data_IF_704507462586
#
_entry.id   IF_704507462586
#
_cell.length_a   1.000
_cell.length_b   1.000
_cell.length_c   1.000
_cell.angle_alpha   90.00
_cell.angle_beta   90.00
_cell.angle_gamma   90.00
#
_symmetry.space_group_name_H-M   'P 1'
#
loop_
_entity.id
_entity.type
_entity.pdbx_description
1 polymer ?
#
# COMPACT_ATOMS: atom_id res chain seq x y z
N UNK A 1 1.18 -13.75 21.92
CA UNK A 1 0.05 -12.76 21.45
C UNK A 1 -0.55 -12.81 20.23
N UNK A 2 -1.65 -12.86 19.94
CA UNK A 2 -2.49 -13.47 18.99
C UNK A 2 -2.68 -12.35 17.60
N UNK A 3 -2.04 -12.59 16.55
CA UNK A 3 -1.90 -11.77 15.45
C UNK A 3 -3.20 -11.52 15.11
N UNK A 4 -3.37 -10.12 14.48
CA UNK A 4 -4.09 -9.76 13.42
C UNK A 4 -3.39 -9.91 12.11
N UNK A 5 -2.19 -9.54 11.72
CA UNK A 5 -1.79 -9.47 10.28
C UNK A 5 -0.20 -10.83 11.00
N UNK A 6 -0.14 -11.64 9.96
CA UNK A 6 0.99 -12.16 11.03
C UNK A 6 1.86 -11.56 10.56
N UNK A 7 3.49 -11.71 11.81
CA UNK A 7 4.39 -10.94 11.69
C UNK A 7 4.20 -9.46 11.63
N UNK A 8 3.11 -8.68 11.55
CA UNK A 8 3.06 -7.40 10.84
C UNK A 8 2.35 -6.42 12.20
N UNK A 9 1.15 -7.32 12.97
CA UNK A 9 0.07 -6.64 13.71
C UNK A 9 -0.50 -7.63 14.47
N UNK A 10 -0.13 -6.91 16.27
CA UNK A 10 -0.96 -7.99 16.64
C UNK A 10 -2.15 -7.16 17.54
N UNK A 11 -3.06 -8.70 17.87
CA UNK A 11 -4.37 -7.80 18.63
C UNK A 11 -4.33 -7.41 20.08
N UNK A 12 -5.04 -6.26 20.18
CA UNK A 12 -4.99 -5.26 21.55
C UNK A 12 -3.50 -5.12 21.96
N UNK A 13 -2.91 -4.03 20.76
CA UNK A 13 -1.87 -3.40 20.71
C UNK A 13 -1.09 -2.28 20.29
N UNK A 14 -1.13 -1.59 20.67
CA UNK A 14 -0.39 -0.12 20.05
C UNK A 14 0.72 -0.50 19.05
N UNK A 15 0.81 0.02 17.58
CA UNK A 15 1.18 -0.23 16.74
C UNK A 15 1.82 0.92 15.57
N UNK A 16 2.98 0.83 15.19
CA UNK A 16 3.41 2.10 14.13
C UNK A 16 4.04 1.85 13.22
N UNK A 17 3.94 2.33 11.84
CA UNK A 17 4.26 2.43 10.55
C UNK A 17 5.00 3.16 10.29
N UNK A 18 6.55 3.76 10.50
CA UNK A 18 7.23 5.00 10.35
C UNK A 18 7.99 4.83 9.37
N UNK A 19 8.25 6.37 8.57
CA UNK A 19 8.69 6.55 7.01
C UNK A 19 8.78 7.70 6.38
N UNK A 20 9.82 7.82 5.33
CA UNK A 20 9.90 9.06 4.63
C UNK A 20 8.39 9.63 4.18
N UNK A 21 8.28 10.65 3.53
CA UNK A 21 7.29 11.13 2.97
C UNK A 21 7.00 10.15 1.47
N UNK A 22 6.16 9.39 0.72
CA UNK A 22 6.35 9.56 -0.26
C UNK A 22 6.44 7.39 -0.73
N UNK A 23 7.26 6.83 0.67
CA UNK A 23 7.44 5.71 0.81
C UNK A 23 6.35 4.74 0.52
N UNK A 24 5.07 5.11 0.07
CA UNK A 24 3.71 4.35 0.02
C UNK A 24 3.23 4.07 1.47
N UNK A 25 3.11 4.37 2.42
CA UNK A 25 2.84 4.00 4.22
C UNK A 25 1.44 4.02 3.78
N UNK A 26 0.83 4.78 3.26
CA UNK A 26 -0.56 4.60 3.31
C UNK A 26 -1.08 3.84 2.27
N UNK A 27 -0.69 3.08 1.52
CA UNK A 27 -0.65 2.42 0.80
C UNK A 27 -1.09 0.78 0.97
N UNK A 28 0.01 0.81 2.11
CA UNK A 28 0.43 -0.55 3.47
C UNK A 28 -1.02 -0.69 4.01
N UNK A 29 -0.84 0.75 4.78
CA UNK A 29 -2.09 0.49 5.92
C UNK A 29 -3.44 0.53 5.08
N UNK A 30 -3.98 0.99 3.94
CA UNK A 30 -5.09 0.80 3.22
C UNK A 30 -5.13 -0.71 3.13
N UNK A 31 -4.07 -1.56 2.62
CA UNK A 31 -4.25 -2.70 1.83
C UNK A 31 -4.01 -3.76 2.93
N UNK A 32 -3.45 -3.43 4.41
CA UNK A 32 -3.54 -4.35 5.40
C UNK A 32 -4.84 -4.05 5.75
N UNK A 33 -5.72 -3.12 5.95
CA UNK A 33 -6.77 -2.88 6.23
C UNK A 33 -8.15 -3.95 5.30
N UNK A 34 -7.78 -3.52 4.35
CA UNK A 34 -8.63 -4.32 3.01
C UNK A 34 -8.28 -5.84 3.45
N UNK A 35 -7.15 -6.20 3.58
CA UNK A 35 -6.96 -7.79 3.72
C UNK A 35 -7.29 -8.06 5.18
N UNK A 36 -7.54 -7.31 6.36
CA UNK A 36 -7.98 -7.67 7.79
C UNK A 36 -9.57 -8.02 7.42
N UNK A 37 -10.33 -6.56 7.01
CA UNK A 37 -11.57 -6.67 6.80
C UNK A 37 -12.53 -7.81 5.66
N UNK A 38 -11.59 -8.29 4.79
CA UNK A 38 -11.77 -9.41 4.02
C UNK A 38 -11.88 -10.78 4.65
N UNK A 39 -10.67 -10.98 5.49
CA UNK A 39 -10.16 -12.25 5.96
C UNK A 39 -9.25 -12.66 5.03
N UNK A 40 -8.89 -12.35 4.19
CA UNK A 40 -7.61 -12.11 3.19
C UNK A 40 -5.90 -11.90 3.55
N UNK A 41 -5.07 -13.08 3.38
CA UNK A 41 -3.71 -13.07 3.31
C UNK A 41 -3.58 -11.23 2.73
N UNK A 42 -2.35 -10.95 3.66
CA UNK A 42 -2.01 -9.42 3.03
C UNK A 42 -0.56 -9.67 2.56
N UNK A 43 -0.35 -9.69 1.02
CA UNK A 43 0.31 -11.14 0.38
C UNK A 43 0.59 -12.08 1.10
N UNK A 44 2.03 -12.34 1.98
CA UNK A 44 2.64 -13.87 2.33
C UNK A 44 2.49 -13.87 3.84
N UNK A 45 1.63 -13.05 3.95
CA UNK A 45 1.02 -12.35 5.51
C UNK A 45 -0.54 -12.73 5.70
N UNK A 46 -0.25 -14.02 6.37
CA UNK A 46 -1.61 -14.47 7.31
C UNK A 46 -2.75 -13.75 7.65
N UNK A 47 -4.01 -13.48 7.87
CA UNK A 47 -4.66 -12.86 8.36
C UNK A 47 -5.85 -14.15 8.92
N UNK A 48 -5.55 -14.59 10.48
CA UNK A 48 -6.01 -15.58 10.91
C UNK A 48 -7.73 -15.54 11.00
N UNK A 49 -8.55 -13.94 11.07
CA UNK A 49 -9.68 -14.04 10.91
C UNK A 49 -9.86 -12.43 10.54
N UNK A 50 -11.30 -12.43 9.99
CA UNK A 50 -11.80 -11.30 9.15
C UNK A 50 -11.99 -10.21 10.47
N UNK A 51 -11.55 -9.10 10.28
CA UNK A 51 -12.33 -8.09 11.81
C UNK A 51 -12.38 -6.67 11.18
N UNK A 52 -13.14 -5.94 11.78
CA UNK A 52 -13.69 -4.97 11.92
C UNK A 52 -12.45 -3.57 11.65
N UNK A 53 -12.44 -2.85 10.95
CA UNK A 53 -11.57 -1.44 11.02
C UNK A 53 -12.05 -0.46 10.78
N UNK A 54 -11.60 0.49 11.48
CA UNK A 54 -11.77 1.71 11.63
C UNK A 54 -10.76 2.58 11.16
N UNK A 55 -10.85 3.45 9.80
CA UNK A 55 -9.45 4.11 10.10
C UNK A 55 -9.93 5.53 9.41
N UNK A 56 -8.99 6.51 9.98
CA UNK A 56 -8.82 7.52 10.36
C UNK A 56 -8.19 8.12 9.03
N UNK A 57 -8.94 8.83 8.40
CA UNK A 57 -7.95 9.40 6.90
C UNK A 57 -7.72 11.10 7.18
N UNK A 58 -6.71 11.28 8.04
CA UNK A 58 -6.58 12.64 8.82
C UNK A 58 -6.38 13.38 7.82
N UNK A 59 -5.95 13.49 6.43
CA UNK A 59 -5.54 14.23 5.49
C UNK A 59 -6.83 14.21 4.32
N UNK A 60 -7.63 12.91 4.51
CA UNK A 60 -8.82 12.96 4.00
C UNK A 60 -8.76 11.52 3.33
N UNK A 61 -10.09 11.22 2.73
CA UNK A 61 -10.57 9.96 1.99
C UNK A 61 -10.62 9.76 0.98
N UNK A 62 -10.38 10.97 0.24
CA UNK A 62 -10.69 10.79 -1.58
C UNK A 62 -10.15 10.20 -2.19
N UNK A 63 -8.70 9.26 -1.89
CA UNK A 63 -7.95 8.86 -2.70
C UNK A 63 -7.95 7.17 -1.61
N UNK A 64 -8.51 7.24 -1.11
CA UNK A 64 -8.83 5.55 -0.22
C UNK A 64 -10.28 4.76 -1.07
N UNK A 65 -10.91 5.39 -1.20
CA UNK A 65 -12.24 4.68 -1.70
C UNK A 65 -12.00 3.53 -2.92
N UNK A 66 -10.91 4.60 -3.85
CA UNK A 66 -10.21 3.99 -5.36
C UNK A 66 -9.22 2.62 -4.84
N UNK A 67 -8.54 2.92 -3.67
CA UNK A 67 -7.61 2.27 -3.01
C UNK A 67 -7.64 1.10 -3.02
N UNK A 68 -9.02 0.93 -2.09
CA UNK A 68 -9.79 -0.06 -1.94
C UNK A 68 -10.24 -0.73 -2.93
N UNK A 69 -11.44 -0.27 -4.12
CA UNK A 69 -11.81 -0.88 -4.87
C UNK A 69 -10.49 -1.49 -5.87
N UNK A 70 -9.73 -0.48 -5.99
CA UNK A 70 -8.40 -1.49 -7.19
C UNK A 70 -7.95 -2.74 -6.00
N UNK A 71 -7.61 -2.44 -5.15
CA UNK A 71 -7.47 -3.34 -4.06
C UNK A 71 -8.19 -4.75 -4.19
N UNK A 72 -9.47 -4.64 -4.34
CA UNK A 72 -10.65 -5.64 -4.39
C UNK A 72 -10.50 -6.35 -5.85
N UNK A 73 -10.57 -5.94 -6.60
CA UNK A 73 -10.01 -6.35 -8.31
C UNK A 73 -8.69 -6.90 -8.50
N UNK A 74 -8.05 -6.63 -7.77
CA UNK A 74 -6.28 -7.02 -8.31
C UNK A 74 -5.96 -8.21 -7.54
N UNK A 75 -7.25 -8.15 -6.52
CA UNK A 75 -7.25 -9.87 -5.39
C UNK A 75 -8.05 -10.49 -5.61
N UNK A 76 -9.36 -10.18 -6.58
CA UNK A 76 -10.54 -10.89 -6.84
C UNK A 76 -11.60 -10.64 -5.46
N UNK A 77 -11.44 -10.05 -4.81
CA UNK A 77 -12.07 -9.50 -3.65
C UNK A 77 -13.72 -9.09 -3.86
N UNK A 78 -14.68 -9.34 -3.40
CA UNK A 78 -15.90 -8.75 -3.28
C UNK A 78 -16.33 -7.23 -2.67
N UNK A 79 -16.20 -6.34 -2.99
CA UNK A 79 -16.30 -5.12 -2.78
C UNK A 79 -17.14 -4.81 -1.40
N UNK A 80 -18.19 -5.70 -1.50
CA UNK A 80 -19.28 -5.53 -0.29
C UNK A 80 -18.54 -5.92 0.61
N UNK A 81 -17.70 -7.11 0.95
CA UNK A 81 -16.93 -7.74 2.11
C UNK A 81 -16.21 -7.06 2.97
N UNK A 82 -15.47 -6.16 2.00
CA UNK A 82 -14.40 -5.34 2.56
C UNK A 82 -15.38 -4.06 2.84
N UNK A 83 -16.45 -3.80 2.52
CA UNK A 83 -17.31 -2.31 2.95
C UNK A 83 -18.46 -2.93 4.48
N UNK A 84 -18.75 -3.87 4.75
CA UNK A 84 -18.98 -4.42 5.85
C UNK A 84 -18.61 -4.07 7.19
N UNK A 85 -16.90 -4.11 6.73
CA UNK A 85 -15.84 -4.15 7.94
C UNK A 85 -14.90 -3.10 7.84
N UNK A 86 -15.17 -2.38 6.79
CA UNK A 86 -13.77 -1.12 6.88
C UNK A 86 -15.09 -0.01 6.88
N UNK A 87 -14.61 1.00 7.90
CA UNK A 87 -14.96 1.88 8.42
C UNK A 87 -14.07 3.63 7.80
N UNK A 88 -14.38 4.38 7.42
CA UNK A 88 -13.72 5.42 7.10
C UNK A 88 -14.18 6.71 8.38
N UNK A 89 -13.05 7.47 8.97
CA UNK A 89 -13.46 8.93 9.45
C UNK A 89 -12.36 9.98 8.33
N UNK A 90 -12.98 10.72 7.90
CA UNK A 90 -12.48 11.73 6.91
C UNK A 90 -11.92 13.10 7.35
N UNK A 91 -11.81 13.11 8.95
CA UNK A 91 -11.24 13.98 9.85
C UNK A 91 -10.38 13.56 10.44
N UNK A 92 -9.64 14.11 10.88
CA UNK A 92 -8.37 13.78 12.19
C UNK A 92 -8.96 13.80 13.32
N UNK A 93 -8.76 12.56 14.18
CA UNK A 93 -9.06 12.40 15.56
C UNK A 93 -7.99 12.86 16.37
N UNK A 94 -8.47 13.90 17.22
CA UNK A 94 -6.86 14.91 17.91
C UNK A 94 -7.11 13.66 19.28
N UNK A 95 -5.30 13.34 19.45
CA UNK A 95 -5.44 12.63 20.56
C UNK A 95 -5.41 13.47 21.70
N UNK A 96 -5.24 14.81 21.57
CA UNK A 96 -4.97 15.76 22.87
C UNK A 96 -6.54 16.71 23.03
N UNK A 97 -7.40 15.96 22.30
CA UNK A 97 -8.99 16.07 23.13
C UNK A 97 -9.52 15.42 23.86
N UNK A 98 -9.83 15.22 24.91
CA UNK A 98 -10.72 14.66 25.59
C UNK A 98 -12.00 14.18 25.48
N UNK A 99 -12.74 14.88 24.39
CA UNK A 99 -14.27 15.11 24.01
C UNK A 99 -13.81 14.04 22.51
N UNK A 100 -13.05 14.59 21.88
CA UNK A 100 -12.66 13.79 20.80
C UNK A 100 -12.33 12.11 20.82
N UNK A 101 -11.44 11.37 22.09
CA UNK A 101 -11.25 10.70 22.76
C UNK A 101 -12.41 9.82 23.13
N UNK A 102 -12.82 10.11 24.16
CA UNK A 102 -14.12 9.65 24.21
C UNK A 102 -15.44 9.14 23.46
N UNK A 103 -15.27 10.25 22.53
CA UNK A 103 -16.31 9.55 20.63
C UNK A 103 -15.55 8.89 20.07
N UNK A 104 -14.64 8.38 20.56
CA UNK A 104 -13.29 7.23 19.34
C UNK A 104 -13.45 6.03 20.44
N UNK A 105 -13.50 6.16 21.84
CA UNK A 105 -13.89 4.86 22.89
C UNK A 105 -15.24 4.36 22.25
N UNK A 106 -16.52 5.33 22.00
CA UNK A 106 -17.57 5.02 21.88
C UNK A 106 -17.61 4.30 20.33
N UNK A 107 -16.95 4.85 19.55
CA UNK A 107 -17.20 4.29 18.12
C UNK A 107 -16.28 3.24 18.09
N UNK A 108 -15.15 3.12 18.56
CA UNK A 108 -14.80 1.42 18.25
C UNK A 108 -15.46 0.13 19.27
N UNK A 109 -15.75 0.42 20.32
CA UNK A 109 -16.72 -0.15 21.43
C UNK A 109 -18.21 -0.63 20.49
N UNK A 110 -18.93 0.39 19.99
CA UNK A 110 -20.08 0.02 18.97
C UNK A 110 -20.05 -0.69 18.03
N UNK A 111 -18.34 -0.83 17.24
CA UNK A 111 -18.41 -1.34 16.34
C UNK A 111 -17.69 -2.42 17.03
N UNK A 112 -16.97 -2.78 17.66
CA UNK A 112 -16.48 -4.38 18.10
C UNK A 112 -14.93 -4.10 17.83
N UNK A 113 -14.54 -2.87 17.12
CA UNK A 113 -13.30 -2.90 16.48
C UNK A 113 -12.14 -3.80 16.42
N UNK A 114 -11.68 -4.30 15.12
CA UNK A 114 -10.15 -4.89 15.60
C UNK A 114 -9.23 -4.38 15.22
N UNK A 115 -9.27 -3.15 14.61
CA UNK A 115 -8.31 -2.37 14.07
C UNK A 115 -8.82 -0.70 14.00
N UNK A 116 -7.94 0.28 14.64
CA UNK A 116 -8.04 1.32 14.83
C UNK A 116 -6.80 2.02 13.81
N UNK A 117 -6.95 3.02 12.52
CA UNK A 117 -5.91 3.23 11.59
C UNK A 117 -5.80 4.55 11.81
N UNK A 118 -4.68 5.49 12.18
CA UNK A 118 -4.36 6.78 12.40
C UNK A 118 -3.80 7.04 11.39
N UNK A 119 -4.40 7.79 10.16
CA UNK A 119 -3.01 7.97 8.87
C UNK A 119 -3.31 9.43 8.71
N UNK A 120 -2.46 10.71 8.75
CA UNK A 120 -1.32 10.13 9.75
C UNK A 120 -1.43 10.45 11.18
N UNK A 121 -0.68 10.00 12.08
CA UNK A 121 -0.31 10.07 13.48
C UNK A 121 -0.09 11.74 14.11
N UNK A 122 0.50 12.28 12.74
CA UNK A 122 0.88 13.71 12.93
C UNK A 122 0.03 14.50 13.13
N UNK A 123 -1.47 13.97 12.58
CA UNK A 123 -2.46 15.05 12.15
C UNK A 123 -3.27 14.74 13.24
N UNK A 124 -3.66 13.49 13.75
CA UNK A 124 -3.80 13.50 15.14
C UNK A 124 -3.65 13.87 16.47
N UNK A 125 -2.39 14.40 16.55
CA UNK A 125 -1.64 14.94 18.06
C UNK A 125 -1.34 16.78 17.72
N UNK A 126 -2.10 17.46 16.75
CA UNK A 126 -2.48 18.61 16.61
C UNK A 126 -2.29 19.29 18.07
N UNK A 127 -1.72 20.31 18.69
CA UNK A 127 -1.52 20.88 19.29
C UNK A 127 -1.05 20.58 20.30
N UNK A 128 -0.40 19.31 20.43
CA UNK A 128 1.10 18.58 21.29
C UNK A 128 1.92 18.87 20.38
N UNK A 129 3.14 19.02 21.13
CA UNK A 129 4.27 19.30 20.73
C UNK A 129 4.96 17.62 20.42
N UNK A 130 5.48 17.56 19.27
CA UNK A 130 5.55 16.50 18.64
C UNK A 130 7.09 16.28 19.09
N UNK A 131 7.92 17.12 19.28
CA UNK A 131 9.23 16.78 20.27
C UNK A 131 9.06 16.41 21.80
N UNK A 132 8.04 17.00 22.40
CA UNK A 132 7.62 16.85 23.89
C UNK A 132 7.60 15.49 24.34
N UNK A 133 8.13 14.93 24.92
CA UNK A 133 8.34 13.38 25.68
C UNK A 133 6.83 13.08 26.51
N UNK A 134 6.85 14.87 27.47
CA UNK A 134 5.76 14.87 28.00
C UNK A 134 4.32 14.52 27.57
N UNK A 135 3.78 15.57 26.05
CA UNK A 135 3.14 16.11 25.50
C UNK A 135 2.87 14.62 24.69
N UNK A 136 3.38 14.23 24.13
CA UNK A 136 3.81 12.80 23.48
C UNK A 136 3.42 11.99 24.44
N UNK A 137 3.17 11.68 25.70
CA UNK A 137 3.41 10.66 26.41
C UNK A 137 1.47 11.39 26.63
N UNK A 138 0.57 11.83 26.59
CA UNK A 138 -0.55 12.27 27.07
C UNK A 138 -1.43 11.38 25.80
N UNK A 139 -0.92 11.65 24.14
CA UNK A 139 -1.17 10.75 23.36
C UNK A 139 -1.35 9.42 23.03
N UNK A 140 -0.20 9.05 23.55
CA UNK A 140 0.23 7.21 23.78
C UNK A 140 -0.87 6.92 24.53
N UNK A 141 -0.76 7.81 25.72
CA UNK A 141 -2.20 7.11 26.92
C UNK A 141 -3.94 7.31 26.34
N UNK A 142 -3.82 8.25 25.66
CA UNK A 142 -4.94 8.40 25.26
C UNK A 142 -5.25 7.44 23.70
N UNK A 143 -4.60 6.95 23.37
CA UNK A 143 -4.32 5.63 22.04
C UNK A 143 -4.55 4.40 22.72
N UNK A 144 -3.53 4.09 23.99
CA UNK A 144 -4.09 3.52 24.67
C UNK A 144 -5.28 3.44 25.74
N UNK A 145 -5.79 4.18 25.93
CA UNK A 145 -6.85 4.55 26.61
C UNK A 145 -8.57 3.71 25.28
N UNK A 146 -7.94 4.09 23.97
CA UNK A 146 -9.10 3.55 22.97
C UNK A 146 -9.14 2.11 22.78
N UNK A 147 -7.62 2.00 22.30
CA UNK A 147 -7.05 0.47 22.55
C UNK A 147 -7.50 -0.76 23.78
N UNK A 148 -8.05 -0.04 24.72
CA UNK A 148 -7.88 -0.70 26.36
C UNK A 148 -9.46 -0.73 26.47
N UNK A 149 -10.42 0.22 25.89
CA UNK A 149 -12.25 0.00 25.96
C UNK A 149 -12.72 -1.10 25.18
N UNK A 150 -11.88 -1.11 23.85
CA UNK A 150 -12.42 -2.23 22.81
C UNK A 150 -11.67 -3.47 22.43
N UNK A 151 -10.23 -3.45 23.26
CA UNK A 151 -9.66 -4.47 22.96
C UNK A 151 -8.89 -4.57 22.04
N UNK A 152 -9.34 -3.56 20.64
CA UNK A 152 -8.46 -3.33 19.12
C UNK A 152 -7.22 -2.64 19.09
N UNK A 153 -6.33 -3.06 17.96
CA UNK A 153 -5.27 -2.29 17.92
C UNK A 153 -4.98 -1.13 17.39
N UNK A 154 -4.22 -0.10 17.78
CA UNK A 154 -4.48 1.28 17.59
C UNK A 154 -2.92 1.61 16.66
N UNK A 155 -3.05 1.29 15.61
CA UNK A 155 -2.00 1.22 14.23
C UNK A 155 -1.88 3.07 13.53
N UNK A 156 -0.98 3.72 14.45
CA UNK A 156 -0.63 4.93 13.76
C UNK A 156 0.36 4.95 12.75
N UNK A 157 -0.03 5.86 11.53
CA UNK A 157 0.84 5.53 10.13
C UNK A 157 1.59 7.24 10.84
N UNK A 158 3.17 7.15 10.64
CA UNK A 158 3.55 8.60 10.76
C UNK A 158 5.08 8.63 9.98
N UNK A 159 5.48 9.84 9.64
CA UNK A 159 6.50 9.98 9.39
C UNK A 159 7.66 9.94 9.87
N UNK A 160 8.77 9.43 9.11
CA UNK A 160 10.10 9.20 9.83
C UNK A 160 10.92 10.37 9.82
N UNK A 161 11.72 10.40 10.98
CA UNK A 161 12.75 12.00 11.32
C UNK A 161 13.57 11.90 9.80
N UNK A 162 14.10 13.69 9.43
CA UNK A 162 14.95 13.60 8.15
C UNK A 162 16.24 13.13 8.30
N UNK A 163 17.08 12.48 9.05
CA UNK A 163 18.16 11.63 9.66
C UNK A 163 18.06 10.27 10.08
N UNK A 164 16.72 9.18 9.21
CA UNK A 164 16.83 8.19 9.64
C UNK A 164 16.06 7.49 9.64
N UNK A 165 15.69 6.31 10.30
CA UNK A 165 14.11 5.35 9.53
C UNK A 165 13.17 5.14 11.17
N UNK A 166 13.98 6.30 12.33
CA UNK A 166 12.82 6.13 13.47
C UNK A 166 12.01 7.14 12.83
N UNK A 167 10.53 7.30 13.77
CA UNK A 167 9.45 8.16 13.43
C UNK A 167 10.25 9.97 13.71
N UNK A 168 9.31 10.70 13.45
CA UNK A 168 9.30 12.06 13.58
C UNK A 168 9.14 12.07 15.36
N UNK A 169 10.03 13.09 15.90
CA UNK A 169 9.79 13.60 16.82
C UNK A 169 10.20 13.02 18.42
N UNK A 170 9.57 13.07 19.18
CA UNK A 170 9.83 12.23 20.59
C UNK A 170 10.08 10.87 20.56
N UNK A 171 10.91 10.31 20.54
CA UNK A 171 11.10 8.67 20.96
C UNK A 171 10.20 8.04 21.78
N UNK A 172 9.17 8.59 22.91
CA UNK A 172 8.21 8.26 23.45
C UNK A 172 7.38 7.27 22.62
N UNK A 173 6.94 7.53 21.72
CA UNK A 173 6.52 6.13 20.72
C UNK A 173 6.88 4.92 20.31
N UNK A 174 8.00 5.25 20.40
CA UNK A 174 9.25 4.30 19.78
C UNK A 174 9.27 3.40 21.04
N UNK A 175 9.25 3.45 22.47
CA UNK A 175 9.36 3.24 23.49
C UNK A 175 7.80 2.57 24.17
N UNK A 176 6.81 2.69 23.76
CA UNK A 176 5.41 2.70 24.04
C UNK A 176 5.07 1.51 22.71
N UNK A 177 4.80 1.81 21.34
CA UNK A 177 4.76 0.52 20.92
C UNK A 177 4.88 -0.75 21.04
N UNK A 178 3.93 -1.56 20.74
CA UNK A 178 4.33 -3.00 20.71
C UNK A 178 4.93 -3.71 19.68
N UNK A 179 4.79 -3.39 18.44
CA UNK A 179 5.32 -3.01 17.13
C UNK A 179 5.41 -1.75 16.54
N UNK A 180 6.60 -1.42 16.40
CA UNK A 180 7.32 -0.89 15.47
C UNK A 180 7.54 -1.25 13.87
N UNK A 181 7.50 -0.83 13.40
CA UNK A 181 7.56 -1.61 11.30
C UNK A 181 8.17 -0.05 11.45
N UNK A 182 9.03 -0.25 9.75
CA UNK A 182 9.83 1.05 9.39
C UNK A 182 9.73 0.62 7.74
N UNK A 183 9.28 1.70 6.92
CA UNK A 183 8.91 1.37 5.47
C UNK A 183 9.49 2.72 4.76
N UNK A 184 10.74 1.51 3.68
CA UNK A 184 11.06 2.41 2.47
C UNK A 184 10.58 2.29 1.61
N UNK A 185 10.63 2.96 0.25
CA UNK A 185 9.93 2.66 -1.14
C UNK A 185 10.24 4.13 -1.61
N UNK A 186 10.49 3.72 -2.98
CA UNK A 186 10.30 4.56 -4.01
C UNK A 186 10.16 3.37 -5.52
N UNK A 187 10.26 3.64 -6.86
CA UNK A 187 10.54 2.93 -8.02
C UNK A 187 9.70 2.15 -7.58
N UNK A 188 8.35 1.71 -7.19
CA UNK A 188 7.16 1.11 -7.32
C UNK A 188 7.86 -0.38 -6.43
N UNK A 189 8.53 0.03 -5.87
CA UNK A 189 9.44 -1.29 -4.83
C UNK A 189 9.42 -0.65 -3.31
N UNK A 190 8.87 -1.22 -2.25
CA UNK A 190 8.65 -1.09 -0.61
C UNK A 190 9.73 -1.90 0.05
N UNK A 191 9.93 -2.03 1.13
CA UNK A 191 10.26 -2.57 2.19
C UNK A 191 9.74 -1.96 3.61
N UNK A 192 9.24 -3.13 3.94
CA UNK A 192 9.08 -2.60 5.37
C UNK A 192 9.86 -3.61 6.74
N UNK A 193 10.27 -2.75 7.16
CA UNK A 193 11.50 -3.74 8.27
C UNK A 193 10.72 -3.23 9.45
N UNK A 194 10.77 -4.63 10.04
CA UNK A 194 10.07 -5.02 11.35
C UNK A 194 11.11 -4.95 12.66
N UNK A 195 11.41 -3.30 13.17
CA UNK A 195 12.12 -2.85 14.04
C UNK A 195 12.30 -3.72 15.28
N UNK A 196 10.65 -3.69 16.11
CA UNK A 196 10.33 -3.73 17.29
C UNK A 196 9.01 -5.27 17.09
N UNK A 197 9.63 -5.76 17.56
CA UNK A 197 7.90 -6.67 18.60
C UNK A 197 8.25 -6.80 19.98
N UNK A 198 7.67 -6.38 20.81
CA UNK A 198 7.98 -6.65 22.08
C UNK A 198 8.16 -8.40 22.51
N UNK A 199 7.55 -9.00 22.55
CA UNK A 199 7.07 -10.41 22.84
C UNK A 199 7.42 -11.94 21.82
N UNK A 200 7.54 -11.05 20.52
CA UNK A 200 7.87 -12.00 19.73
C UNK A 200 9.21 -11.47 17.97
N UNK A 201 9.92 -12.60 17.50
CA UNK A 201 10.88 -12.05 16.83
C UNK A 201 10.81 -11.10 16.01
N UNK A 202 12.00 -10.36 15.78
CA UNK A 202 11.75 -8.67 14.53
C UNK A 202 13.04 -8.92 13.95
N UNK A 203 13.24 -7.89 13.43
CA UNK A 203 14.42 -7.59 12.79
C UNK A 203 14.75 -8.26 11.40
N UNK A 204 13.01 -8.35 10.47
CA UNK A 204 12.74 -8.73 9.87
C UNK A 204 12.35 -7.97 8.59
N UNK A 205 13.00 -7.96 7.30
CA UNK A 205 12.55 -7.13 6.07
C UNK A 205 11.58 -7.87 5.40
N UNK A 206 10.72 -7.23 4.94
CA UNK A 206 9.73 -7.53 4.20
C UNK A 206 9.20 -6.83 2.81
N UNK A 207 9.75 -7.69 1.73
CA UNK A 207 9.43 -6.58 0.44
C UNK A 207 8.07 -7.16 -0.22
N UNK A 208 7.70 -5.64 -0.78
CA UNK A 208 6.61 -5.34 -1.45
C UNK A 208 6.76 -5.13 -2.84
N UNK A 209 5.95 -4.78 -3.78
CA UNK A 209 6.13 -4.08 -5.02
C UNK A 209 4.60 -3.42 -5.04
N UNK A 210 4.62 -1.98 -5.86
CA UNK A 210 3.35 -1.36 -6.21
C UNK A 210 2.77 -1.67 -7.32
N UNK A 211 1.34 -2.02 -7.74
CA UNK A 211 1.30 -2.35 -9.02
C UNK A 211 0.28 -1.07 -9.73
N UNK A 212 0.17 -0.37 -10.54
CA UNK A 212 -0.54 0.75 -10.97
C UNK A 212 -1.19 -0.31 -12.08
N UNK A 213 -2.76 0.29 -11.22
CA UNK A 213 -4.02 -0.38 -11.31
C UNK A 213 -4.93 0.70 -12.14
N UNK A 214 -5.57 0.78 -12.92
CA UNK A 214 -7.14 1.33 -13.50
C UNK A 214 -8.28 0.75 -12.54
N UNK A 215 -8.93 1.30 -11.67
CA UNK A 215 -10.30 1.00 -11.75
C UNK A 215 -11.13 0.57 -12.59
N UNK A 216 -11.83 -0.55 -12.81
CA UNK A 216 -12.70 -0.84 -13.86
C UNK A 216 -14.29 0.24 -13.56
N UNK A 217 -14.35 0.80 -14.71
CA UNK A 217 -15.68 1.45 -15.67
C UNK A 217 -16.86 0.84 -14.49
N UNK A 218 -17.07 0.07 -14.18
CA UNK A 218 -18.22 -1.06 -13.20
C UNK A 218 -18.44 -0.71 -11.96
N UNK A 219 -16.78 -0.58 -11.09
CA UNK A 219 -16.99 0.12 -10.00
C UNK A 219 -16.55 1.83 -9.90
N UNK A 220 -16.53 2.24 -11.11
CA UNK A 220 -16.02 3.57 -10.72
C UNK A 220 -16.77 4.36 -12.02
N UNK A 221 -17.86 4.03 -12.23
CA UNK A 221 -19.05 4.98 -13.58
C UNK A 221 -18.58 6.28 -13.12
N UNK A 222 -18.94 6.84 -14.97
CA UNK A 222 -18.66 8.21 -15.10
C UNK A 222 -17.60 8.90 -14.98
N UNK A 223 -16.54 8.48 -14.60
CA UNK A 223 -15.15 9.07 -13.98
C UNK A 223 -13.99 8.55 -14.76
N UNK A 224 -13.81 9.59 -15.59
CA UNK A 224 -12.48 9.47 -15.82
C UNK A 224 -11.17 8.07 -15.51
N UNK A 225 -10.22 7.52 -17.01
CA UNK A 225 -9.31 6.75 -16.41
C UNK A 225 -8.16 7.53 -15.37
N UNK A 226 -7.86 8.55 -15.61
CA UNK A 226 -6.65 9.22 -14.51
C UNK A 226 -7.30 9.02 -13.17
N UNK A 227 -8.53 9.18 -13.11
CA UNK A 227 -9.38 9.75 -11.82
C UNK A 227 -8.95 8.30 -10.90
N UNK A 228 -9.40 7.12 -11.50
CA UNK A 228 -9.45 5.99 -11.94
C UNK A 228 -7.69 5.15 -11.25
N UNK A 229 -6.62 6.08 -11.60
CA UNK A 229 -5.87 5.67 -11.54
C UNK A 229 -5.13 5.31 -9.86
N UNK A 230 -4.72 4.55 -9.23
CA UNK A 230 -4.05 4.06 -8.02
C UNK A 230 -2.64 3.04 -8.40
N UNK A 231 -2.14 3.13 -7.27
CA UNK A 231 -1.65 1.66 -7.19
C UNK A 231 -1.51 0.62 -5.69
N UNK A 232 -1.29 -0.57 -5.91
CA UNK A 232 -2.05 -1.77 -5.14
C UNK A 232 -0.47 -2.34 -5.15
N UNK A 233 -0.27 -1.95 -3.46
CA UNK A 233 0.68 -2.58 -2.81
C UNK A 233 0.18 -4.72 -3.16
N UNK A 234 1.22 -5.24 -3.20
CA UNK A 234 1.52 -6.86 -3.47
C UNK A 234 2.63 -7.32 -3.28
N UNK A 235 3.06 -8.09 -2.41
CA UNK A 235 4.46 -9.13 -2.06
C UNK A 235 5.49 -9.10 -3.13
N UNK A 236 6.65 -8.72 -3.13
CA UNK A 236 7.49 -8.52 -4.07
C UNK A 236 7.56 -9.80 -5.45
N UNK A 237 7.44 -11.01 -5.38
CA UNK A 237 7.27 -11.71 -6.27
C UNK A 237 6.27 -11.79 -7.05
N UNK A 238 4.75 -11.62 -6.49
CA UNK A 238 3.75 -11.43 -7.66
C UNK A 238 3.45 -10.33 -7.81
N UNK A 239 4.19 -8.89 -7.26
CA UNK A 239 3.68 -7.90 -7.90
C UNK A 239 4.79 -7.73 -8.92
N UNK A 240 6.01 -8.36 -8.83
CA UNK A 240 7.21 -8.09 -10.26
C UNK A 240 6.79 -8.80 -11.40
N UNK A 241 5.68 -10.16 -10.65
CA UNK A 241 5.39 -10.62 -11.97
C UNK A 241 4.46 -9.74 -13.25
N UNK A 242 3.45 -9.41 -12.22
CA UNK A 242 2.01 -8.60 -12.63
C UNK A 242 2.84 -7.29 -13.33
N UNK A 243 3.89 -6.51 -12.91
CA UNK A 243 4.50 -5.46 -13.74
C UNK A 243 4.98 -6.00 -14.88
N UNK A 244 5.96 -7.33 -14.96
CA UNK A 244 6.48 -7.66 -16.02
C UNK A 244 5.48 -8.45 -17.48
N UNK A 245 4.25 -8.53 -16.71
CA UNK A 245 3.23 -8.72 -17.42
C UNK A 245 2.50 -7.78 -17.86
N UNK A 246 2.15 -6.31 -17.26
CA UNK A 246 1.63 -5.09 -17.87
C UNK A 246 2.90 -4.67 -18.86
N UNK A 247 4.14 -5.21 -18.74
CA UNK A 247 5.46 -4.28 -19.06
C UNK A 247 5.15 -4.94 -20.70
N UNK A 248 4.92 -6.70 -20.61
CA UNK A 248 5.15 -7.03 -21.90
C UNK A 248 3.05 -6.88 -23.03
N UNK A 249 2.22 -6.50 -22.11
CA UNK A 249 1.26 -6.44 -23.16
C UNK A 249 0.97 -5.08 -23.30
N UNK A 250 1.79 -4.10 -22.84
CA UNK A 250 1.99 -2.40 -23.15
C UNK A 250 3.23 -2.77 -24.41
N UNK A 251 4.22 -3.52 -24.21
CA UNK A 251 4.99 -3.80 -25.46
C UNK A 251 4.70 -4.14 -26.68
N UNK A 252 3.76 -5.13 -26.65
CA UNK A 252 2.88 -5.83 -27.61
C UNK A 252 2.26 -5.25 -27.96
N UNK A 253 1.47 -4.19 -27.40
CA UNK A 253 0.41 -3.40 -28.05
C UNK A 253 0.85 -2.32 -28.75
N UNK A 254 2.03 -1.72 -28.88
CA UNK A 254 2.45 -1.08 -28.95
C UNK A 254 3.27 -1.22 -30.32
N UNK A 255 3.59 -2.43 -30.50
CA UNK A 255 4.31 -3.27 -31.64
C UNK A 255 3.49 -3.68 -32.78
N UNK A 256 1.99 -4.26 -32.24
CA UNK A 256 1.38 -4.53 -33.12
C UNK A 256 -0.16 -3.77 -33.55
N UNK A 257 -0.29 -2.53 -32.42
CA UNK A 257 -0.85 -1.69 -33.47
C UNK A 257 0.01 -0.35 -34.11
N UNK A 258 1.15 -0.03 -34.12
CA UNK A 258 1.61 0.69 -34.47
C UNK A 258 2.94 0.95 -35.00
N UNK A 259 3.53 -0.61 -34.96
CA UNK A 259 4.67 -0.60 -35.52
C UNK A 259 4.80 -0.59 -37.13
N UNK A 260 5.53 -0.15 -37.92
CA UNK A 260 5.76 0.34 -39.21
C UNK A 260 6.16 -1.37 -39.91
N UNK A 261 6.68 -1.10 -41.04
CA UNK A 261 6.53 -2.08 -41.77
C UNK A 261 8.36 -2.70 -41.35
N UNK A 262 9.36 -1.55 -41.81
CA UNK A 262 11.01 -1.49 -41.22
C UNK A 262 10.81 -1.93 -39.85
N UNK A 263 10.03 -2.10 -39.13
CA UNK A 263 9.48 -2.53 -37.18
C UNK A 263 10.45 -1.67 -36.98
N UNK A 264 9.87 -1.51 -35.39
CA UNK A 264 10.71 -0.41 -34.25
C UNK A 264 11.84 -1.05 -33.42
N UNK A 265 12.69 0.49 -33.12
CA UNK A 265 14.13 -0.31 -32.41
C UNK A 265 14.07 -0.37 -31.10
N UNK A 266 14.69 -0.82 -30.29
CA UNK A 266 14.08 -0.92 -28.99
C UNK A 266 14.32 0.69 -28.46
N UNK A 267 14.67 1.30 -28.78
CA UNK A 267 15.17 2.79 -28.54
C UNK A 267 13.55 3.70 -28.94
N UNK A 268 13.04 3.02 -30.03
CA UNK A 268 11.73 3.63 -30.17
C UNK A 268 10.24 3.08 -29.02
N UNK A 269 10.70 2.24 -29.36
CA UNK A 269 9.50 1.38 -28.05
C UNK A 269 10.02 1.71 -27.02
N UNK A 270 11.07 1.77 -26.09
CA UNK A 270 11.20 2.99 -24.63
C UNK A 270 10.52 3.95 -25.36
N UNK A 271 11.13 5.08 -26.29
CA UNK A 271 10.08 6.25 -26.46
C UNK A 271 8.83 6.35 -26.13
N UNK A 272 7.93 5.31 -26.81
CA UNK A 272 6.42 4.91 -27.00
C UNK A 272 6.51 4.58 -25.44
N UNK A 273 6.81 3.35 -24.90
CA UNK A 273 5.89 3.18 -23.34
C UNK A 273 7.00 3.70 -22.45
N UNK A 274 7.27 4.37 -22.51
CA UNK A 274 7.83 5.75 -21.32
C UNK A 274 6.82 6.61 -20.85
N UNK A 275 6.05 7.64 -21.78
CA UNK A 275 4.71 7.70 -21.34
C UNK A 275 3.59 6.63 -20.84
N UNK A 276 3.78 5.87 -21.07
CA UNK A 276 2.69 4.95 -19.92
C UNK A 276 3.82 3.82 -19.04
N UNK A 277 4.27 4.80 -18.57
CA UNK A 277 5.13 3.95 -17.42
C UNK A 277 6.11 2.43 -17.18
N UNK A 278 5.97 2.40 -18.29
CA UNK A 278 7.28 1.48 -18.51
C UNK A 278 8.51 2.01 -19.22
N UNK A 279 9.57 1.14 -17.69
CA UNK A 279 10.89 1.57 -17.71
C UNK A 279 11.59 0.79 -18.83
N UNK A 280 12.99 1.52 -18.98
CA UNK A 280 14.19 1.27 -20.24
C UNK A 280 14.16 -0.25 -20.31
N UNK A 281 14.42 -0.93 -18.76
CA UNK A 281 15.11 -1.87 -18.46
C UNK A 281 13.81 -3.08 -18.85
N UNK A 282 12.37 -2.98 -18.07
CA UNK A 282 11.39 -3.34 -18.52
C UNK A 282 11.12 -3.65 -19.80
N UNK A 283 11.60 -2.81 -20.74
CA UNK A 283 10.90 -3.05 -22.08
C UNK A 283 12.11 -3.79 -23.23
N UNK A 284 13.40 -3.88 -22.40
CA UNK A 284 14.36 -5.10 -23.04
C UNK A 284 14.10 -6.49 -22.58
N UNK A 285 13.33 -6.29 -21.40
CA UNK A 285 13.34 -8.03 -20.57
C UNK A 285 11.69 -7.82 -21.61
N UNK A 286 10.86 -7.32 -21.99
CA UNK A 286 9.43 -7.80 -22.30
C UNK A 286 9.72 -7.97 -24.11
N UNK A 287 10.49 -7.56 -24.84
CA UNK A 287 10.87 -7.75 -26.07
C UNK A 287 11.75 -8.35 -26.34
N UNK A 288 12.67 -9.16 -25.38
CA UNK A 288 12.98 -10.55 -25.19
C UNK A 288 12.18 -11.43 -25.03
N UNK A 289 11.61 -12.14 -24.28
CA UNK A 289 10.39 -12.59 -23.64
C UNK A 289 9.26 -12.55 -24.95
N UNK A 290 8.78 -11.31 -25.18
CA UNK A 290 7.58 -11.65 -26.50
C UNK A 290 8.15 -12.17 -27.66
N UNK A 291 9.53 -12.21 -27.83
CA UNK A 291 10.05 -12.70 -28.92
C UNK A 291 10.16 -14.33 -29.08
N UNK A 292 10.47 -14.34 -27.88
CA UNK A 292 10.77 -16.07 -27.20
C UNK A 292 9.75 -16.58 -27.36
N UNK A 293 8.46 -15.89 -26.78
CA UNK A 293 7.14 -16.91 -27.32
C UNK A 293 6.74 -16.61 -28.75
N UNK A 294 7.15 -15.73 -29.81
CA UNK A 294 6.73 -15.38 -30.96
C UNK A 294 5.12 -14.47 -31.20
N UNK A 295 5.38 -14.13 -30.43
CA UNK A 295 4.59 -12.77 -30.47
C UNK A 295 4.31 -11.63 -31.19
N UNK A 296 6.30 -11.63 -31.22
CA UNK A 296 6.69 -10.49 -32.04
C UNK A 296 7.90 -11.57 -32.65
N UNK A 297 8.43 -10.88 -34.19
CA UNK A 297 9.73 -11.16 -34.46
C UNK A 297 10.80 -9.84 -34.38
N UNK A 298 11.96 -10.24 -34.31
CA UNK A 298 12.92 -9.34 -34.35
C UNK A 298 13.76 -9.19 -35.65
N UNK A 299 13.58 -8.76 -36.96
CA UNK A 299 13.47 -8.64 -38.85
C UNK A 299 14.96 -8.09 -38.52
N UNK A 300 15.96 -7.86 -37.43
CA UNK A 300 16.70 -7.15 -37.65
C UNK A 300 18.17 -8.22 -37.09
N UNK A 301 19.03 -7.71 -36.53
CA UNK A 301 20.38 -8.41 -36.54
C UNK A 301 20.57 -8.13 -34.81
N UNK A 302 21.40 -8.90 -34.49
CA UNK A 302 21.89 -9.21 -32.81
C UNK A 302 22.04 -7.89 -32.95
N UNK A 303 22.96 -7.40 -33.50
CA UNK A 303 23.42 -5.58 -33.07
C UNK A 303 22.23 -4.51 -33.92
N UNK A 304 21.46 -4.60 -34.65
CA UNK A 304 20.64 -3.79 -35.09
C UNK A 304 19.19 -4.57 -34.97
N UNK A 305 18.46 -4.60 -33.84
CA UNK A 305 17.26 -5.14 -33.71
C UNK A 305 16.44 -4.08 -34.09
N UNK A 306 15.20 -5.00 -34.36
CA UNK A 306 14.22 -4.35 -35.44
C UNK A 306 12.77 -5.08 -34.97
N UNK A 307 12.00 -4.87 -34.13
CA UNK A 307 10.43 -5.53 -34.14
C UNK A 307 9.52 -5.54 -34.88
N UNK A 308 8.70 -6.22 -35.29
CA UNK A 308 7.41 -6.14 -35.61
C UNK A 308 6.52 -7.25 -35.08
N UNK A 309 5.58 -6.76 -35.48
CA UNK A 309 4.12 -7.56 -35.05
C UNK A 309 4.26 -9.28 -35.22
N UNK A 310 4.41 -10.68 -34.70
CA UNK A 310 4.08 -11.72 -34.86
C UNK A 310 3.32 -12.39 -36.27
N UNK A 311 3.30 -13.51 -36.46
CA UNK A 311 2.47 -14.15 -37.49
C UNK A 311 0.56 -14.24 -37.29
N UNK A 312 0.51 -14.71 -35.87
CA UNK A 312 -0.61 -14.54 -34.94
C UNK A 312 -0.97 -13.73 -33.61
N UNK A 313 -2.02 -12.99 -33.65
CA UNK A 313 -2.30 -12.44 -32.80
C UNK A 313 -2.38 -13.07 -31.34
N UNK A 314 -2.30 -12.92 -30.45
CA UNK A 314 -2.47 -13.75 -28.98
C UNK A 314 -3.99 -13.72 -28.80
#
# INVERSE_FOLDING_TARGET
MQPLIEGLLYRNTLAQLAGPPGCYKSFAAIAMSCALAAGKSFGDFAVPRAGTVIYVAAEGASGLVKRVLAWCEVWGVDVALVEEQLFFVDMPLQLGDEDQVAQAVEVVTERCADLLVLDTRARCTVGLDENSATQQGLAIDAADSIRAAAGCTVFGVHHSSRTGTAGRGSNAWDGAVWSDLRMEGGGLQATVHCEKHKDVPAGCDHHFALVPHTVSPELMPDTFPLCRSTLVISNASTGLQMLRAKSQCTVLDIIWNSAPPEGFTPSQVIGLAAPLEVGKSSVYQALKVLAEQGLIKNIGTARRSRFVAGEQRP
#
